data_IF_881483586807
#
_entry.id   IF_881483586807
#
_cell.length_a   1.000
_cell.length_b   1.000
_cell.length_c   1.000
_cell.angle_alpha   90.00
_cell.angle_beta   90.00
_cell.angle_gamma   90.00
#
_symmetry.space_group_name_H-M   'P 1'
#
loop_
_entity.id
_entity.type
_entity.pdbx_description
1 polymer ?
#
# COMPACT_ATOMS: atom_id res chain seq x y z
N UNK A 1 -11.54 3.13 -0.59
CA UNK A 1 -10.13 2.80 -0.61
C UNK A 1 -9.55 3.06 -1.70
N UNK A 2 -8.66 3.98 -1.37
CA UNK A 2 -7.70 4.73 -2.48
C UNK A 2 -6.50 4.33 -2.67
N UNK A 3 -5.82 2.84 -2.66
CA UNK A 3 -4.89 1.97 -2.91
C UNK A 3 -4.24 2.02 -3.92
N UNK A 4 -2.60 1.54 -4.89
CA UNK A 4 -2.18 1.58 -5.47
C UNK A 4 -2.89 0.85 -6.67
N UNK A 5 -3.93 0.24 -6.54
CA UNK A 5 -4.25 -0.65 -8.10
C UNK A 5 -5.93 -0.13 -8.11
N UNK A 6 -6.48 0.52 -7.14
CA UNK A 6 -7.55 1.66 -7.67
C UNK A 6 -7.31 2.94 -8.25
N UNK A 7 -5.67 3.79 -7.55
CA UNK A 7 -5.11 4.99 -8.41
C UNK A 7 -5.05 4.46 -9.80
N UNK A 8 -4.26 3.06 -9.99
CA UNK A 8 -3.48 3.18 -11.41
C UNK A 8 -5.15 2.72 -12.45
N UNK A 9 -6.03 2.35 -12.14
CA UNK A 9 -7.23 1.74 -13.06
C UNK A 9 -8.02 3.48 -12.99
N UNK A 10 -8.52 4.31 -12.16
CA UNK A 10 -8.75 5.12 -11.91
C UNK A 10 -8.05 6.75 -13.18
N UNK A 11 -6.45 6.40 -12.74
CA UNK A 11 -5.65 7.23 -14.24
C UNK A 11 -5.87 6.76 -15.22
N UNK A 12 -5.74 5.30 -15.57
CA UNK A 12 -5.90 5.05 -16.70
C UNK A 12 -7.38 5.34 -17.70
N UNK A 13 -8.36 5.49 -16.65
CA UNK A 13 -9.61 5.45 -16.99
C UNK A 13 -10.05 7.25 -17.24
N UNK A 14 -9.24 7.85 -16.42
CA UNK A 14 -9.41 9.23 -16.92
C UNK A 14 -8.57 9.61 -17.48
N UNK A 15 -7.99 8.59 -18.66
CA UNK A 15 -7.23 8.93 -20.02
C UNK A 15 -7.87 8.49 -21.22
N UNK A 16 -8.98 7.61 -21.27
CA UNK A 16 -9.52 6.80 -21.59
C UNK A 16 -8.70 5.28 -22.33
N UNK A 17 -8.00 5.07 -21.49
CA UNK A 17 -6.81 4.32 -22.20
C UNK A 17 -6.66 2.89 -21.21
N UNK A 18 -6.17 1.93 -21.72
CA UNK A 18 -5.60 0.60 -21.06
C UNK A 18 -4.17 0.77 -20.30
N UNK A 19 -4.69 0.30 -19.42
CA UNK A 19 -2.72 -0.23 -18.50
C UNK A 19 -1.72 -0.30 -19.33
N UNK A 20 -0.94 0.89 -19.03
CA UNK A 20 0.71 0.66 -19.76
C UNK A 20 1.40 -0.58 -18.90
N UNK A 21 2.42 -0.75 -19.99
CA UNK A 21 4.00 -1.14 -19.14
C UNK A 21 4.13 -1.24 -17.87
N UNK A 22 4.34 0.75 -18.00
CA UNK A 22 4.84 1.33 -16.24
C UNK A 22 3.99 1.48 -15.39
N UNK A 23 2.88 1.02 -15.90
CA UNK A 23 1.72 0.80 -14.78
C UNK A 23 1.66 0.11 -14.00
N UNK A 24 1.98 -1.08 -15.01
CA UNK A 24 2.29 -2.93 -14.55
C UNK A 24 3.47 -3.25 -13.87
N UNK A 25 4.42 -2.65 -14.35
CA UNK A 25 5.79 -2.65 -13.63
C UNK A 25 5.85 -2.02 -12.53
N UNK A 26 4.91 -0.98 -12.17
CA UNK A 26 4.88 0.03 -10.91
C UNK A 26 3.85 -1.17 -9.92
N UNK A 27 2.80 -1.72 -10.36
CA UNK A 27 1.87 -2.65 -9.34
C UNK A 27 2.75 -3.82 -9.24
N UNK A 28 3.64 -4.53 -9.87
CA UNK A 28 4.57 -5.39 -9.53
C UNK A 28 5.16 -5.04 -8.29
N UNK A 29 5.80 -3.80 -8.22
CA UNK A 29 6.68 -3.32 -7.18
C UNK A 29 6.03 -3.32 -6.07
N UNK A 30 4.77 -2.78 -6.11
CA UNK A 30 3.85 -2.29 -4.89
C UNK A 30 3.48 -3.92 -4.15
N UNK A 31 3.30 -5.26 -5.35
CA UNK A 31 2.99 -6.71 -4.45
C UNK A 31 4.63 -6.95 -3.82
N UNK A 32 5.77 -6.85 -4.79
CA UNK A 32 7.33 -7.33 -4.29
C UNK A 32 7.49 -7.00 -2.52
N UNK A 33 6.68 -5.29 -2.81
CA UNK A 33 7.31 -5.00 -1.41
C UNK A 33 5.84 -4.80 -0.42
N UNK A 34 5.39 -5.99 -0.76
CA UNK A 34 4.02 -5.97 0.13
C UNK A 34 4.45 -6.93 1.68
N UNK A 35 5.44 -7.94 1.22
CA UNK A 35 5.74 -8.54 2.58
C UNK A 35 6.51 -7.52 3.71
N UNK A 36 7.23 -6.37 3.25
CA UNK A 36 7.95 -5.30 4.44
C UNK A 36 6.57 -4.59 4.89
N UNK A 37 5.73 -4.51 4.33
CA UNK A 37 4.19 -3.44 4.75
C UNK A 37 3.39 -4.78 5.73
N UNK A 38 3.43 -6.27 5.65
CA UNK A 38 2.65 -6.64 6.42
C UNK A 38 3.83 -7.33 7.67
N UNK A 39 5.08 -6.71 7.42
CA UNK A 39 5.93 -7.47 8.49
C UNK A 39 6.13 -6.31 9.93
N UNK A 40 6.01 -4.96 8.94
CA UNK A 40 5.54 -3.59 9.75
C UNK A 40 4.22 -3.47 10.42
N UNK A 41 3.16 -3.96 9.96
CA UNK A 41 1.41 -4.65 10.53
C UNK A 41 1.52 -5.28 11.87
N UNK A 42 2.68 -6.37 11.46
CA UNK A 42 2.37 -7.13 12.66
C UNK A 42 3.11 -6.91 13.53
N UNK A 43 4.49 -5.75 13.35
CA UNK A 43 4.88 -5.59 14.78
C UNK A 43 4.41 -4.19 15.31
N UNK A 44 3.27 -3.56 14.55
CA UNK A 44 2.77 -2.70 14.99
C UNK A 44 1.83 -3.08 16.08
N UNK A 45 0.97 -3.54 15.33
CA UNK A 45 -0.36 -4.70 15.93
C UNK A 45 0.00 -5.62 17.49
N UNK A 46 1.33 -6.42 17.01
CA UNK A 46 1.47 -7.12 18.40
C UNK A 46 2.02 -5.93 19.61
N UNK A 47 2.08 -5.06 19.66
CA UNK A 47 2.76 -3.48 20.24
C UNK A 47 2.22 -2.22 20.71
N UNK A 48 0.76 -2.42 20.17
CA UNK A 48 -0.63 -1.58 20.07
C UNK A 48 -0.52 -0.48 21.58
N UNK A 49 -0.76 -1.86 22.53
CA UNK A 49 -0.55 -0.52 23.86
C UNK A 49 0.00 -0.35 24.08
N UNK A 50 1.52 -1.05 24.27
CA UNK A 50 3.05 -0.44 24.44
C UNK A 50 2.91 0.96 23.89
N UNK A 51 3.07 0.89 22.49
CA UNK A 51 2.52 2.45 21.55
C UNK A 51 1.77 3.09 22.39
N UNK A 52 0.63 3.06 22.44
CA UNK A 52 -0.35 4.05 22.79
C UNK A 52 0.09 4.29 24.83
N UNK A 53 0.42 3.99 25.36
CA UNK A 53 1.09 3.69 26.89
C UNK A 53 1.92 4.60 26.34
N UNK A 54 3.26 4.53 25.57
CA UNK A 54 4.31 5.13 26.05
C UNK A 54 4.14 6.83 25.12
N UNK A 55 2.83 6.55 24.39
CA UNK A 55 2.53 7.93 23.52
C UNK A 55 2.22 9.09 24.67
N UNK A 56 1.52 8.76 25.81
CA UNK A 56 1.48 9.66 26.80
C UNK A 56 1.68 9.86 28.14
N UNK A 57 2.73 8.78 28.74
CA UNK A 57 3.26 8.83 29.78
C UNK A 57 4.49 9.96 29.52
#
# INVERSE_FOLDING_TARGET
MLDAFSRAVVTADSKTACLGAGDLAALKTFIADGNKRLDVVNSIASNASCIVSDAIS
#
